data_IF_738797933985
#
_entry.id   IF_738797933985
#
_cell.length_a   1.000
_cell.length_b   1.000
_cell.length_c   1.000
_cell.angle_alpha   90.00
_cell.angle_beta   90.00
_cell.angle_gamma   90.00
#
_symmetry.space_group_name_H-M   'P 1'
#
loop_
_entity.id
_entity.type
_entity.pdbx_description
1 polymer ?
#
# COMPACT_ATOMS: atom_id res chain seq x y z
N UNK A 1 -4.12 16.98 -0.35
CA UNK A 1 -3.52 16.91 -1.80
C UNK A 1 -3.48 17.83 -2.49
N UNK A 2 -2.51 17.98 -3.19
CA UNK A 2 -1.97 19.27 -4.40
C UNK A 2 -2.47 18.42 -5.47
N UNK A 3 -2.20 19.46 -6.92
CA UNK A 3 -2.86 18.91 -7.90
C UNK A 3 -1.79 18.30 -8.81
N UNK A 4 -0.01 18.17 -8.09
CA UNK A 4 1.23 17.58 -8.17
C UNK A 4 1.16 16.33 -7.70
N UNK A 5 0.39 16.21 -6.54
CA UNK A 5 0.56 14.61 -5.89
C UNK A 5 -0.42 14.01 -6.62
N UNK A 6 -0.99 14.50 -7.52
CA UNK A 6 -1.87 13.52 -8.48
C UNK A 6 -1.33 12.19 -9.45
N UNK A 7 -0.18 13.08 -10.21
CA UNK A 7 1.20 13.03 -11.18
C UNK A 7 1.83 11.46 -10.86
N UNK A 8 1.74 10.64 -9.75
CA UNK A 8 2.35 9.79 -9.24
C UNK A 8 2.52 9.54 -8.24
N UNK A 9 3.56 8.76 -7.53
CA UNK A 9 3.42 8.41 -5.91
C UNK A 9 3.88 9.35 -4.96
N UNK A 10 3.31 9.71 -4.04
CA UNK A 10 3.71 10.88 -3.19
C UNK A 10 5.11 10.23 -2.59
N UNK A 11 6.11 11.25 -2.29
CA UNK A 11 7.26 11.41 -1.93
C UNK A 11 7.22 11.91 -0.17
N UNK A 12 6.37 12.30 0.03
CA UNK A 12 6.33 13.18 1.45
C UNK A 12 6.18 11.97 2.53
N UNK A 13 5.92 12.51 3.79
CA UNK A 13 5.51 11.23 4.74
C UNK A 13 3.98 11.02 5.04
N UNK A 14 3.73 9.98 5.73
CA UNK A 14 2.39 10.20 5.71
C UNK A 14 1.34 11.07 6.16
N UNK A 15 0.47 11.21 5.83
CA UNK A 15 -0.56 12.04 6.80
C UNK A 15 -1.58 11.13 7.31
N UNK A 16 -1.37 11.01 8.30
CA UNK A 16 -2.28 9.92 9.33
C UNK A 16 -3.59 10.37 9.12
N UNK A 17 -4.80 8.80 9.13
CA UNK A 17 -5.75 9.15 9.56
C UNK A 17 -6.31 8.87 7.90
N UNK A 18 -5.78 8.50 6.76
CA UNK A 18 -5.61 8.38 5.80
C UNK A 18 -7.18 7.04 5.37
N UNK A 19 -7.97 6.79 4.07
CA UNK A 19 -9.10 5.97 3.75
C UNK A 19 -8.63 4.23 4.10
N UNK A 20 -7.49 3.52 3.40
CA UNK A 20 -7.21 2.91 3.34
C UNK A 20 -7.24 2.22 5.01
N UNK A 21 -6.35 2.47 5.62
CA UNK A 21 -6.69 2.07 7.17
C UNK A 21 -7.92 2.19 8.18
N UNK A 22 -8.86 2.88 7.83
CA UNK A 22 -10.08 2.97 8.00
C UNK A 22 -10.72 1.83 7.41
N UNK A 23 -10.47 1.49 5.83
CA UNK A 23 -11.11 0.45 5.07
C UNK A 23 -10.64 -0.55 6.00
N UNK A 24 -9.11 -1.34 5.63
CA UNK A 24 -9.11 -2.61 6.42
C UNK A 24 -9.38 -2.81 8.13
N UNK A 25 -9.74 -1.79 9.30
CA UNK A 25 -9.80 -1.25 10.37
C UNK A 25 -11.73 -1.94 10.17
N UNK A 26 -12.37 -1.56 9.46
CA UNK A 26 -13.57 -1.57 9.99
C UNK A 26 -14.64 -2.68 8.42
N UNK A 27 -13.91 -3.15 7.42
CA UNK A 27 -14.51 -4.40 6.77
C UNK A 27 -13.92 -5.44 7.06
N UNK A 28 -14.42 -6.32 7.40
CA UNK A 28 -14.17 -7.67 7.20
C UNK A 28 -13.59 -8.46 6.21
N UNK A 29 -13.94 -8.16 5.18
CA UNK A 29 -13.91 -8.64 3.84
C UNK A 29 -13.02 -7.69 3.01
N UNK A 30 -12.20 -6.54 3.28
CA UNK A 30 -11.31 -5.74 2.58
C UNK A 30 -9.89 -6.30 2.85
N UNK A 31 -9.02 -6.46 2.26
CA UNK A 31 -7.90 -6.61 2.15
C UNK A 31 -7.17 -5.78 1.18
N UNK A 32 -5.35 -5.89 1.26
CA UNK A 32 -4.93 -4.67 0.62
C UNK A 32 -3.56 -5.67 0.02
N UNK A 33 -3.35 -5.06 -1.01
CA UNK A 33 -1.69 -6.27 -1.77
C UNK A 33 -0.66 -5.00 -1.42
N UNK A 34 0.56 -5.58 -1.17
CA UNK A 34 1.90 -4.94 -1.11
C UNK A 34 2.29 -5.61 -2.09
N UNK A 35 2.01 -4.74 -3.14
CA UNK A 35 2.83 -4.81 -4.87
C UNK A 35 3.25 -3.80 -5.50
N UNK A 36 3.79 -4.27 -6.39
CA UNK A 36 4.55 -3.33 -7.71
C UNK A 36 5.26 -2.01 -7.21
N UNK A 37 5.48 -0.77 -7.91
CA UNK A 37 5.90 0.06 -7.33
C UNK A 37 5.26 1.00 -6.07
N UNK A 38 3.67 1.08 -6.27
CA UNK A 38 3.10 1.32 -5.15
C UNK A 38 2.94 0.62 -3.93
N UNK A 39 3.43 -0.23 -4.04
CA UNK A 39 3.67 -1.33 -2.53
C UNK A 39 4.63 -0.20 -1.82
N UNK A 40 5.55 -0.74 -2.70
CA UNK A 40 6.88 -0.32 -2.37
C UNK A 40 6.99 1.31 -1.61
N UNK A 41 6.76 2.11 -2.26
CA UNK A 41 5.95 3.81 -2.07
C UNK A 41 5.86 3.78 -0.98
N UNK A 42 4.16 3.10 -0.86
CA UNK A 42 3.95 2.91 0.71
C UNK A 42 4.37 2.44 1.55
N UNK A 43 5.71 1.47 1.48
CA UNK A 43 6.15 1.21 3.17
C UNK A 43 7.25 2.25 3.17
N UNK A 44 7.98 2.47 1.98
CA UNK A 44 9.64 3.40 2.21
C UNK A 44 9.33 4.66 2.42
N UNK A 45 8.13 5.36 2.02
CA UNK A 45 8.58 7.06 2.11
C UNK A 45 8.29 7.43 3.51
N UNK A 46 7.55 6.34 4.69
CA UNK A 46 8.18 7.06 6.08
C UNK A 46 7.85 5.36 6.57
N UNK A 47 8.84 4.88 7.39
CA UNK A 47 9.01 3.39 7.77
C UNK A 47 8.29 3.36 8.91
N UNK A 48 8.52 4.34 9.95
CA UNK A 48 7.96 4.79 11.20
C UNK A 48 5.88 4.90 10.92
N UNK A 49 5.78 5.26 10.04
CA UNK A 49 4.63 4.92 9.62
C UNK A 49 3.71 3.44 8.83
N UNK A 50 5.09 3.25 8.54
CA UNK A 50 4.79 1.90 7.72
C UNK A 50 5.08 1.10 8.78
N UNK A 51 5.85 0.88 9.99
CA UNK A 51 5.70 -0.59 11.01
C UNK A 51 4.39 -0.37 11.29
N UNK A 52 4.21 0.64 12.17
CA UNK A 52 2.80 1.08 12.90
C UNK A 52 1.36 0.43 11.79
N UNK A 53 1.56 0.71 10.69
CA UNK A 53 0.65 -0.22 9.75
C UNK A 53 0.43 -1.02 9.03
N UNK A 54 1.65 -2.22 9.69
CA UNK A 54 2.03 -3.39 9.27
C UNK A 54 1.32 -4.20 10.62
N UNK A 55 1.82 -3.70 11.73
CA UNK A 55 1.36 -3.69 13.21
C UNK A 55 -0.21 -4.06 13.27
N UNK A 56 -0.91 -3.05 13.03
CA UNK A 56 -2.25 -3.11 13.23
C UNK A 56 -2.93 -3.58 11.83
N UNK A 57 -2.54 -4.01 10.58
CA UNK A 57 -3.28 -4.28 9.28
C UNK A 57 -2.83 -5.73 9.10
N UNK A 58 -1.52 -6.44 9.55
CA UNK A 58 -1.01 -7.65 9.39
C UNK A 58 -1.88 -8.92 8.45
N UNK A 59 -3.27 -8.93 9.29
CA UNK A 59 -3.88 -10.56 8.95
C UNK A 59 -4.66 -9.73 7.76
N UNK A 60 -4.80 -8.71 7.38
CA UNK A 60 -5.44 -8.14 5.74
C UNK A 60 -4.56 -7.51 4.86
N UNK A 61 -2.96 -8.03 4.98
CA UNK A 61 -2.02 -7.52 3.66
C UNK A 61 -1.65 -8.39 3.01
N UNK A 62 -1.41 -8.34 1.65
CA UNK A 62 -0.92 -10.03 1.16
C UNK A 62 0.65 -9.61 0.20
N UNK A 63 1.43 -10.20 0.33
CA UNK A 63 2.49 -10.01 -0.68
C UNK A 63 2.34 -10.44 -1.71
N UNK A 64 2.48 -9.34 -3.13
CA UNK A 64 2.74 -9.80 -4.45
C UNK A 64 3.83 -8.85 -4.99
N UNK A 65 4.60 -10.01 -6.06
CA UNK A 65 5.77 -9.83 -6.52
C UNK A 65 5.15 -8.55 -8.10
N UNK A 66 4.01 -8.89 -8.31
CA UNK A 66 3.74 -7.86 -9.63
C UNK A 66 4.33 -8.57 -10.76
N UNK A 67 4.64 -9.48 -10.45
CA UNK A 67 5.62 -9.93 -11.77
C UNK A 67 4.64 -10.70 -12.74
N UNK A 68 4.44 -10.89 -14.19
CA UNK A 68 4.26 -11.72 -14.73
C UNK A 68 5.69 -12.20 -15.64
N UNK A 69 5.66 -13.53 -15.74
CA UNK A 69 6.37 -14.40 -16.02
C UNK A 69 6.00 -14.78 -17.76
N UNK A 70 6.79 -14.31 -18.81
CA UNK A 70 6.50 -14.57 -20.54
C UNK A 70 6.40 -15.91 -20.47
N UNK A 71 5.98 -16.38 -20.26
CA UNK A 71 5.63 -18.15 -20.53
C UNK A 71 4.25 -18.35 -21.00
N UNK A 72 3.44 -17.77 -20.45
CA UNK A 72 1.50 -17.77 -20.57
C UNK A 72 1.05 -17.21 -21.97
N UNK A 73 2.01 -17.04 -22.71
CA UNK A 73 1.06 -16.87 -24.17
C UNK A 73 1.00 -18.17 -24.82
N UNK A 74 -0.32 -19.32 -24.54
CA UNK A 74 -0.87 -19.75 -25.16
C UNK A 74 -1.64 -19.67 -26.65
#
# INVERSE_FOLDING_TARGET
>A
MTREDLQGYPRRKVVPGGRVDYLLQNYPNVYGDLSAGSGDNAMTRDREFARSFLERNQDKLLFGTDLVYKGESR
#
